data_IF_195138911935
#
_entry.id   IF_195138911935
#
_cell.length_a   1.000
_cell.length_b   1.000
_cell.length_c   1.000
_cell.angle_alpha   90.00
_cell.angle_beta   90.00
_cell.angle_gamma   90.00
#
_symmetry.space_group_name_H-M   'P 1'
#
loop_
_entity.id
_entity.type
_entity.pdbx_description
1 polymer ?
#
# COMPACT_ATOMS: atom_id res chain seq x y z
N UNK A 1 10.24 -5.91 24.24
CA UNK A 1 10.30 -6.13 22.31
C UNK A 1 9.46 -7.18 21.84
N UNK A 2 8.59 -7.25 21.08
CA UNK A 2 7.90 -8.43 20.55
C UNK A 2 8.33 -9.62 20.94
N UNK A 3 10.09 -9.40 20.29
CA UNK A 3 10.98 -10.78 20.10
C UNK A 3 11.63 -11.24 21.74
N UNK A 4 11.36 -10.36 23.03
CA UNK A 4 11.51 -10.56 24.22
C UNK A 4 10.17 -11.68 24.70
N UNK A 5 8.72 -11.04 24.40
CA UNK A 5 7.88 -12.33 24.39
C UNK A 5 7.81 -13.14 23.78
N UNK A 6 8.59 -13.55 22.80
CA UNK A 6 8.60 -14.74 22.08
C UNK A 6 9.91 -15.53 22.88
N UNK A 7 11.04 -15.02 23.41
CA UNK A 7 11.80 -15.59 23.70
C UNK A 7 11.59 -16.38 25.44
N UNK A 8 10.05 -15.41 26.11
CA UNK A 8 9.35 -15.93 27.17
C UNK A 8 8.65 -17.05 27.22
N UNK A 9 7.93 -17.27 26.06
CA UNK A 9 6.78 -17.85 25.37
C UNK A 9 7.63 -19.18 25.37
N UNK A 10 8.71 -19.09 24.67
CA UNK A 10 9.86 -20.57 24.25
C UNK A 10 10.00 -21.04 25.31
N UNK A 11 10.56 -20.29 26.47
CA UNK A 11 11.01 -20.78 27.70
C UNK A 11 10.21 -21.13 28.84
N UNK A 12 8.65 -20.88 28.56
CA UNK A 12 7.58 -21.14 29.59
C UNK A 12 7.27 -22.83 28.93
N UNK A 13 7.29 -23.21 27.44
CA UNK A 13 7.09 -24.37 26.73
C UNK A 13 8.51 -25.34 27.10
N UNK A 14 9.31 -25.04 27.00
CA UNK A 14 10.46 -25.55 27.49
C UNK A 14 10.30 -26.44 29.25
N UNK A 15 9.23 -25.31 29.97
CA UNK A 15 9.55 -25.83 31.25
C UNK A 15 8.16 -26.91 31.42
N UNK A 16 7.54 -27.13 30.11
CA UNK A 16 6.25 -27.86 30.34
C UNK A 16 5.20 -27.13 30.73
N UNK A 17 5.12 -25.74 30.39
CA UNK A 17 4.15 -25.15 30.75
C UNK A 17 2.97 -24.74 29.54
N UNK A 18 1.87 -25.54 29.30
CA UNK A 18 1.04 -25.32 28.08
C UNK A 18 0.39 -23.91 28.33
N UNK A 19 1.08 -23.28 27.54
CA UNK A 19 1.10 -21.53 27.08
C UNK A 19 -0.74 -21.59 26.87
N UNK A 20 -1.21 -22.32 25.82
CA UNK A 20 -2.89 -22.18 25.83
C UNK A 20 -3.46 -22.33 27.26
N UNK A 21 -2.99 -23.50 27.85
CA UNK A 21 -3.98 -23.34 29.29
C UNK A 21 -3.91 -22.34 29.74
N UNK A 22 -2.60 -21.67 30.31
CA UNK A 22 -2.93 -20.08 30.98
C UNK A 22 -3.63 -19.32 30.78
N UNK A 23 -3.47 -18.97 28.81
CA UNK A 23 -4.46 -18.07 28.14
C UNK A 23 -5.75 -18.72 28.46
N UNK A 24 -6.57 -19.57 28.59
CA UNK A 24 -7.94 -20.28 28.60
C UNK A 24 -8.27 -19.87 30.41
N UNK A 25 -7.35 -19.80 31.37
CA UNK A 25 -7.59 -19.39 32.69
C UNK A 25 -7.76 -18.01 33.54
N UNK A 26 -7.14 -17.14 32.24
CA UNK A 26 -7.43 -15.53 32.54
C UNK A 26 -7.99 -14.92 31.67
N UNK A 27 -8.99 -14.18 32.14
CA UNK A 27 -10.00 -13.67 31.43
C UNK A 27 -9.19 -12.66 30.41
N UNK A 28 -8.14 -12.07 31.32
CA UNK A 28 -7.29 -10.57 30.83
C UNK A 28 -6.67 -11.28 29.52
N UNK A 29 -6.04 -12.51 29.87
CA UNK A 29 -5.26 -12.99 28.27
C UNK A 29 -6.02 -13.50 27.30
N UNK A 30 -7.10 -13.88 27.57
CA UNK A 30 -8.70 -14.39 27.10
C UNK A 30 -8.64 -13.51 25.35
N UNK A 31 -8.67 -12.02 26.30
CA UNK A 31 -8.85 -10.81 25.25
C UNK A 31 -7.66 -10.88 24.37
N UNK A 32 -6.22 -11.70 24.51
CA UNK A 32 -5.44 -11.29 23.78
C UNK A 32 -5.26 -12.20 22.77
N UNK A 33 -6.09 -13.64 23.04
CA UNK A 33 -5.88 -15.07 22.48
C UNK A 33 -5.32 -15.34 21.05
N UNK A 34 -5.83 -14.62 20.66
CA UNK A 34 -5.05 -14.64 18.95
C UNK A 34 -3.77 -13.74 18.38
N UNK A 35 -3.68 -12.83 19.33
CA UNK A 35 -2.30 -12.12 19.39
C UNK A 35 -1.16 -12.96 19.31
N UNK A 36 -2.15 -14.06 21.34
CA UNK A 36 -0.93 -15.13 21.53
C UNK A 36 -0.20 -16.20 20.63
N UNK A 37 -1.59 -16.95 19.86
CA UNK A 37 -1.22 -17.78 19.09
C UNK A 37 -0.70 -17.26 17.79
N UNK A 38 -0.21 -15.78 17.26
CA UNK A 38 0.82 -15.31 16.27
C UNK A 38 1.67 -15.06 16.92
N UNK A 39 2.03 -14.71 17.97
CA UNK A 39 3.17 -15.21 18.97
C UNK A 39 3.99 -16.83 19.19
N UNK A 40 3.15 -17.25 19.20
CA UNK A 40 3.81 -18.44 19.42
C UNK A 40 4.47 -19.35 17.80
N UNK A 41 3.32 -18.60 16.76
CA UNK A 41 3.06 -19.57 15.27
C UNK A 41 4.32 -18.80 14.62
N UNK A 42 4.78 -17.53 14.87
CA UNK A 42 5.93 -16.62 14.39
C UNK A 42 6.78 -17.09 15.53
N UNK A 43 7.12 -17.41 16.49
CA UNK A 43 7.93 -17.87 17.18
C UNK A 43 8.96 -18.83 16.70
N UNK A 44 8.30 -19.80 15.98
CA UNK A 44 8.96 -20.96 15.06
C UNK A 44 10.13 -20.50 14.13
N UNK A 45 10.29 -19.12 14.13
CA UNK A 45 11.32 -18.21 13.23
C UNK A 45 12.19 -17.16 13.32
N UNK A 46 11.75 -17.32 14.59
CA UNK A 46 12.73 -16.25 15.57
C UNK A 46 14.40 -16.74 15.57
N UNK A 47 15.01 -15.80 15.53
CA UNK A 47 16.61 -16.69 15.98
C UNK A 47 17.27 -16.34 17.18
N UNK A 48 18.40 -16.32 17.52
CA UNK A 48 19.05 -15.90 19.01
C UNK A 48 18.86 -14.63 18.99
N UNK A 49 18.85 -13.90 20.57
CA UNK A 49 18.76 -12.77 20.32
C UNK A 49 19.38 -11.96 19.45
N UNK A 50 20.99 -12.52 19.16
CA UNK A 50 22.22 -11.48 19.06
C UNK A 50 22.10 -11.42 17.18
N UNK A 51 21.52 -12.81 16.53
CA UNK A 51 21.39 -12.55 15.84
C UNK A 51 20.40 -11.89 15.32
N UNK A 52 19.41 -11.75 15.67
CA UNK A 52 18.15 -10.59 15.91
C UNK A 52 18.50 -9.50 16.01
N UNK A 53 19.68 -9.22 17.00
CA UNK A 53 19.80 -7.81 16.81
C UNK A 53 20.67 -7.47 15.50
N UNK A 54 21.54 -8.13 15.09
CA UNK A 54 22.44 -7.94 14.30
C UNK A 54 21.81 -7.68 13.14
N UNK A 55 20.57 -8.75 12.65
CA UNK A 55 20.05 -8.59 11.57
C UNK A 55 18.70 -6.64 11.71
N UNK A 56 18.49 -6.50 12.68
CA UNK A 56 17.84 -5.44 13.16
C UNK A 56 19.05 -4.40 12.31
N UNK A 57 19.82 -4.10 13.21
CA UNK A 57 20.83 -2.93 12.75
C UNK A 57 21.50 -3.19 11.70
N UNK A 58 21.76 -4.33 11.12
CA UNK A 58 22.22 -4.28 9.13
C UNK A 58 20.68 -3.80 8.42
N UNK A 59 19.34 -3.38 9.02
CA UNK A 59 18.26 -3.30 8.23
C UNK A 59 18.17 -1.93 7.67
N UNK A 60 18.95 -1.85 9.12
CA UNK A 60 18.93 -0.06 8.80
C UNK A 60 20.18 0.73 7.67
N UNK A 61 20.77 -0.05 7.54
CA UNK A 61 22.19 0.44 6.43
C UNK A 61 21.49 -0.82 5.24
N UNK A 62 20.97 -1.58 5.46
CA UNK A 62 20.53 -2.50 3.97
C UNK A 62 18.99 -2.53 3.45
N UNK A 63 17.76 -3.21 3.31
CA UNK A 63 16.57 -2.91 2.90
C UNK A 63 16.52 -1.04 3.17
N UNK A 64 16.38 -0.72 4.43
CA UNK A 64 15.63 0.31 4.41
C UNK A 64 16.49 1.36 4.02
N UNK A 65 18.02 1.69 4.11
CA UNK A 65 18.68 2.60 3.03
C UNK A 65 18.41 2.43 1.94
N UNK A 66 18.00 1.02 1.18
CA UNK A 66 17.85 0.74 -0.53
C UNK A 66 16.23 1.54 -0.56
N UNK A 67 15.17 1.42 0.36
CA UNK A 67 13.93 1.66 0.06
C UNK A 67 14.30 3.51 -0.06
N UNK A 68 14.66 4.09 0.95
CA UNK A 68 14.95 5.62 1.21
C UNK A 68 15.45 6.19 0.04
N UNK A 69 16.76 5.47 -0.75
CA UNK A 69 17.36 5.65 -1.83
C UNK A 69 16.72 5.27 -2.75
N UNK A 70 15.66 4.56 -3.41
CA UNK A 70 14.91 4.10 -4.61
C UNK A 70 13.26 5.41 -4.21
N UNK A 71 12.93 6.22 -2.66
CA UNK A 71 11.95 6.90 -2.93
C UNK A 71 12.44 8.00 -2.97
N UNK A 72 13.88 8.51 -2.72
CA UNK A 72 14.51 9.57 -3.12
C UNK A 72 14.70 9.95 -4.24
N UNK A 73 15.01 8.64 -5.21
CA UNK A 73 15.85 8.81 -6.77
C UNK A 73 14.58 9.30 -7.37
N UNK A 74 13.08 8.68 -6.89
CA UNK A 74 11.61 8.34 -8.03
C UNK A 74 10.76 9.92 -7.55
N UNK A 75 11.16 10.42 -6.09
CA UNK A 75 10.34 11.80 -5.70
C UNK A 75 10.67 12.32 -6.45
N UNK A 76 12.42 12.66 -6.79
CA UNK A 76 12.95 14.20 -7.13
C UNK A 76 12.94 13.84 -9.16
N UNK A 77 12.59 12.51 -9.57
CA UNK A 77 12.88 12.64 -10.41
C UNK A 77 12.11 13.26 -11.35
N UNK A 78 12.57 14.32 -12.17
CA UNK A 78 12.00 15.62 -13.03
C UNK A 78 12.19 15.45 -15.00
N UNK A 79 11.34 15.33 -15.16
CA UNK A 79 10.26 14.39 -16.45
C UNK A 79 10.28 15.85 -17.37
N UNK A 80 11.23 15.73 -18.49
CA UNK A 80 11.20 16.61 -19.45
C UNK A 80 9.88 16.31 -20.82
N UNK A 81 8.83 17.57 -20.41
CA UNK A 81 8.17 17.02 -21.61
C UNK A 81 7.09 18.51 -22.02
N UNK A 82 7.45 18.64 -23.54
CA UNK A 82 6.91 19.97 -24.16
C UNK A 82 8.44 21.20 -24.36
N UNK A 83 9.06 21.06 -23.81
CA UNK A 83 10.33 21.76 -23.83
C UNK A 83 10.41 21.86 -22.10
N UNK A 84 9.74 21.68 -21.12
CA UNK A 84 9.62 21.98 -19.59
C UNK A 84 9.91 20.66 -18.96
N UNK A 85 10.45 20.91 -17.24
CA UNK A 85 10.85 20.06 -17.18
C UNK A 85 9.68 19.84 -15.92
N UNK A 86 8.81 18.88 -15.46
CA UNK A 86 7.74 18.62 -14.58
C UNK A 86 8.22 17.35 -13.52
N UNK A 87 7.65 17.52 -12.67
CA UNK A 87 7.51 16.39 -11.63
C UNK A 87 7.02 14.88 -12.41
N UNK A 88 7.85 13.71 -11.86
CA UNK A 88 6.69 12.86 -12.41
C UNK A 88 5.85 12.45 -11.86
N UNK A 89 4.98 12.58 -11.11
CA UNK A 89 3.90 12.79 -10.51
C UNK A 89 2.64 13.62 -11.14
N UNK A 90 3.29 14.46 -11.90
CA UNK A 90 2.01 15.31 -12.62
C UNK A 90 2.38 15.07 -14.46
N UNK A 91 3.29 14.45 -14.99
CA UNK A 91 3.45 13.76 -15.83
C UNK A 91 2.80 12.11 -16.01
N UNK A 92 2.48 11.48 -15.06
CA UNK A 92 1.70 10.74 -14.70
C UNK A 92 0.14 10.73 -14.97
N UNK A 93 -0.75 11.64 -14.11
CA UNK A 93 -1.52 12.39 -14.08
C UNK A 93 -2.16 12.60 -15.65
N UNK A 94 -0.87 12.84 -16.70
CA UNK A 94 -1.48 13.19 -17.96
C UNK A 94 -2.19 12.07 -18.47
N UNK A 95 -2.12 10.90 -17.84
CA UNK A 95 -2.46 9.39 -18.31
C UNK A 95 -3.72 9.72 -18.75
N UNK A 96 -4.72 10.66 -18.05
CA UNK A 96 -5.85 10.83 -18.04
C UNK A 96 -7.06 11.80 -18.64
N UNK A 97 -5.88 12.50 -19.60
CA UNK A 97 -6.32 13.27 -20.18
C UNK A 97 -7.26 13.03 -21.31
N UNK A 98 -7.97 13.68 -22.44
CA UNK A 98 -8.43 13.17 -22.94
C UNK A 98 -7.95 13.61 -24.27
N UNK A 99 -7.13 14.38 -24.46
CA UNK A 99 -5.98 14.11 -25.46
C UNK A 99 -5.27 13.36 -25.71
N UNK A 100 -5.71 12.35 -26.54
CA UNK A 100 -4.34 11.32 -26.69
C UNK A 100 -3.27 11.58 -27.15
N UNK A 101 -2.58 12.83 -27.97
CA UNK A 101 -1.44 13.23 -27.92
C UNK A 101 -0.86 13.38 -26.51
N UNK A 102 -1.43 14.23 -25.88
CA UNK A 102 -0.90 14.62 -24.28
C UNK A 102 -0.94 13.47 -23.65
N UNK A 103 -1.54 12.26 -23.23
CA UNK A 103 -1.27 10.93 -23.15
C UNK A 103 0.04 9.58 -23.38
N UNK A 104 0.36 10.09 -24.53
CA UNK A 104 0.75 9.59 -25.46
C UNK A 104 2.42 10.23 -25.48
N UNK A 105 2.34 11.39 -25.45
CA UNK A 105 3.59 12.25 -25.30
C UNK A 105 4.02 12.27 -23.50
N UNK A 106 2.94 12.25 -22.87
CA UNK A 106 3.48 12.05 -21.31
C UNK A 106 4.09 10.80 -20.69
N UNK A 107 4.02 9.56 -21.65
CA UNK A 107 3.92 7.98 -21.39
C UNK A 107 5.46 8.35 -22.31
N UNK A 108 5.59 8.36 -23.15
CA UNK A 108 7.17 8.56 -23.88
C UNK A 108 7.85 9.43 -23.33
N UNK A 109 7.52 10.37 -22.55
CA UNK A 109 8.56 11.33 -21.47
C UNK A 109 9.13 10.39 -20.22
N UNK A 110 7.51 9.55 -19.72
CA UNK A 110 7.92 9.54 -18.71
C UNK A 110 8.83 8.07 -18.70
N UNK A 111 8.93 6.82 -19.69
CA UNK A 111 9.63 5.91 -19.96
C UNK A 111 11.41 6.49 -20.26
N UNK A 112 10.92 7.89 -21.27
CA UNK A 112 12.40 8.09 -21.71
C UNK A 112 13.42 8.67 -19.53
N UNK A 113 12.22 9.10 -19.26
CA UNK A 113 13.08 9.56 -17.97
C UNK A 113 13.47 8.34 -16.65
N UNK A 114 12.94 7.43 -16.73
CA UNK A 114 13.29 6.36 -15.84
C UNK A 114 14.90 5.49 -16.37
N UNK A 115 15.42 5.91 -17.34
CA UNK A 115 16.63 5.82 -17.76
C UNK A 115 17.55 6.64 -16.61
N UNK A 116 17.25 8.09 -16.36
CA UNK A 116 18.29 8.64 -15.37
C UNK A 116 18.38 7.93 -14.32
N UNK A 117 17.25 7.14 -13.83
CA UNK A 117 17.43 6.33 -12.45
C UNK A 117 17.35 4.95 -12.33
N UNK A 118 17.62 4.75 -13.44
CA UNK A 118 17.46 2.91 -13.72
C UNK A 118 18.36 1.75 -13.18
N UNK A 119 19.76 2.51 -13.16
CA UNK A 119 20.82 2.00 -12.37
C UNK A 119 21.05 1.51 -10.92
N UNK A 120 19.99 2.91 -10.49
CA UNK A 120 19.84 3.60 -8.87
C UNK A 120 18.91 1.98 -8.35
N UNK A 121 17.71 2.06 -9.05
CA UNK A 121 16.56 1.76 -8.70
C UNK A 121 16.90 0.10 -8.58
N UNK A 122 17.62 -0.57 -10.19
CA UNK A 122 18.10 -1.73 -10.49
C UNK A 122 19.00 -2.30 -8.87
N UNK A 123 19.72 -1.29 -8.56
CA UNK A 123 20.63 -2.11 -7.30
C UNK A 123 20.13 -2.12 -5.97
N UNK A 124 18.65 -1.28 -5.99
CA UNK A 124 17.91 -0.68 -4.45
C UNK A 124 17.22 -2.17 -4.79
N UNK A 125 16.88 -2.51 -5.75
CA UNK A 125 15.41 -3.71 -5.35
C UNK A 125 16.67 -5.01 -5.83
N UNK A 126 17.53 -5.28 -6.09
CA UNK A 126 18.36 -6.27 -5.68
C UNK A 126 19.00 -6.47 -4.84
N UNK A 127 19.21 -5.51 -3.94
CA UNK A 127 19.79 -5.17 -2.47
C UNK A 127 18.40 -5.84 -1.95
N UNK A 128 17.51 -5.30 -2.09
CA UNK A 128 16.21 -5.60 -0.64
C UNK A 128 16.01 -7.14 -0.59
N UNK A 129 15.66 -7.68 -2.42
CA UNK A 129 15.68 -9.10 -2.80
C UNK A 129 16.59 -9.84 -2.04
N UNK A 130 17.87 -9.69 -2.17
CA UNK A 130 18.97 -10.30 -1.81
C UNK A 130 18.92 -10.56 0.03
N UNK A 131 18.15 -9.37 0.56
CA UNK A 131 18.31 -9.27 1.99
C UNK A 131 17.02 -10.28 2.39
N UNK A 132 16.20 -10.18 1.78
CA UNK A 132 14.68 -10.93 2.10
C UNK A 132 14.81 -12.66 1.80
N UNK A 133 15.77 -12.84 0.80
CA UNK A 133 15.87 -13.73 0.38
C UNK A 133 16.81 -14.63 1.55
N UNK A 134 17.88 -13.92 1.82
CA UNK A 134 19.01 -14.41 2.74
C UNK A 134 18.18 -14.61 4.12
N UNK A 135 17.72 -13.60 4.60
CA UNK A 135 16.58 -14.04 5.98
C UNK A 135 15.79 -14.97 5.84
N UNK A 136 15.10 -14.99 4.80
CA UNK A 136 14.32 -16.10 4.92
C UNK A 136 14.82 -17.66 5.24
N UNK A 137 15.78 -17.88 4.31
CA UNK A 137 16.28 -19.25 4.25
C UNK A 137 17.58 -18.76 5.99
N UNK A 138 17.60 -18.14 6.71
CA UNK A 138 18.18 -18.53 8.10
C UNK A 138 17.72 -18.47 9.20
N UNK A 139 16.17 -17.96 8.68
CA UNK A 139 14.77 -18.17 9.42
C UNK A 139 14.34 -19.94 9.10
N UNK A 140 14.91 -20.46 8.64
CA UNK A 140 14.04 -21.56 8.37
C UNK A 140 13.02 -21.50 7.42
N UNK A 141 12.25 -20.68 6.69
CA UNK A 141 11.28 -20.39 5.75
C UNK A 141 11.31 -20.97 4.44
N UNK A 142 10.65 -22.20 4.12
CA UNK A 142 10.27 -22.93 2.80
C UNK A 142 10.66 -21.79 1.59
N UNK A 143 10.30 -20.49 1.94
CA UNK A 143 10.16 -19.55 0.82
C UNK A 143 9.88 -18.03 1.31
N UNK A 144 10.37 -17.24 0.44
CA UNK A 144 9.82 -15.65 1.12
C UNK A 144 8.32 -15.70 0.72
N UNK A 145 7.59 -16.48 -0.42
CA UNK A 145 6.55 -16.42 0.34
C UNK A 145 5.85 -16.77 1.63
N UNK A 146 6.14 -17.96 1.58
CA UNK A 146 5.68 -18.37 3.41
C UNK A 146 5.60 -17.55 4.33
N UNK A 147 6.86 -16.97 4.65
CA UNK A 147 7.06 -15.74 5.13
C UNK A 147 5.90 -14.44 4.90
N UNK A 148 5.78 -14.10 3.88
CA UNK A 148 4.86 -13.05 3.29
C UNK A 148 3.20 -13.83 3.53
N UNK A 149 2.74 -15.00 3.66
CA UNK A 149 1.48 -15.08 3.78
C UNK A 149 1.34 -15.47 5.29
N UNK A 150 2.42 -16.14 5.80
CA UNK A 150 2.12 -15.75 7.70
C UNK A 150 2.48 -14.67 8.43
N UNK A 151 2.55 -13.78 7.84
CA UNK A 151 2.98 -11.95 8.20
C UNK A 151 1.53 -11.28 7.59
N UNK A 152 1.10 -11.81 6.55
CA UNK A 152 -0.39 -11.76 6.05
C UNK A 152 -1.79 -12.45 6.29
N UNK A 153 -1.09 -13.20 7.38
CA UNK A 153 -2.87 -13.84 8.31
C UNK A 153 -3.49 -14.77 6.82
N UNK A 154 -2.58 -15.68 5.90
CA UNK A 154 -3.26 -15.84 5.05
C UNK A 154 -2.63 -17.47 4.57
N UNK A 155 -3.54 -18.21 4.38
CA UNK A 155 -3.18 -19.72 3.63
C UNK A 155 -2.90 -19.63 2.55
N UNK A 156 -2.17 -20.72 2.28
CA UNK A 156 -1.92 -20.90 1.00
C UNK A 156 -2.53 -21.42 -0.47
N UNK A 157 -4.11 -21.95 0.50
CA UNK A 157 -4.86 -22.25 -0.42
C UNK A 157 -6.35 -20.95 -0.54
N UNK A 158 -6.07 -20.23 0.45
CA UNK A 158 -6.73 -18.97 -0.05
C UNK A 158 -6.55 -17.63 -0.86
N UNK A 159 -5.03 -17.82 -1.19
CA UNK A 159 -3.79 -17.41 -2.54
C UNK A 159 -4.06 -18.22 -3.36
N UNK A 160 -4.39 -19.41 -3.76
CA UNK A 160 -4.11 -19.89 -4.91
C UNK A 160 -5.86 -20.06 -5.42
N UNK A 161 -6.82 -19.98 -4.41
CA UNK A 161 -7.82 -19.30 -4.71
C UNK A 161 -8.29 -18.21 -5.50
N UNK A 162 -7.83 -17.06 -5.09
CA UNK A 162 -7.87 -16.04 -5.50
C UNK A 162 -7.16 -15.95 -6.47
N UNK A 163 -5.85 -16.31 -6.71
CA UNK A 163 -5.37 -15.99 -7.44
C UNK A 163 -6.06 -16.80 -9.41
N UNK A 164 -6.68 -18.21 -8.44
CA UNK A 164 -7.49 -19.11 -9.52
C UNK A 164 -8.56 -18.14 -10.16
N UNK A 165 -9.60 -17.37 -9.27
CA UNK A 165 -10.44 -17.19 -9.49
C UNK A 165 -10.08 -15.21 -10.74
N UNK A 166 -8.97 -14.60 -10.53
CA UNK A 166 -8.36 -14.05 -11.03
C UNK A 166 -7.86 -14.26 -12.85
N UNK A 167 -7.62 -15.77 -12.72
CA UNK A 167 -7.15 -16.48 -13.86
C UNK A 167 -8.35 -16.37 -14.85
N UNK A 168 -9.24 -17.13 -14.32
CA UNK A 168 -10.64 -17.15 -14.55
C UNK A 168 -11.65 -15.67 -15.23
N UNK A 169 -11.06 -14.75 -14.50
CA UNK A 169 -12.26 -13.62 -15.15
C UNK A 169 -11.06 -13.00 -16.28
N UNK A 170 -10.00 -13.21 -16.27
CA UNK A 170 -9.03 -12.51 -17.47
C UNK A 170 -9.68 -12.66 -18.97
N UNK A 171 -10.66 -13.41 -19.41
CA UNK A 171 -11.49 -13.19 -20.56
C UNK A 171 -12.31 -11.87 -20.72
N UNK A 172 -12.57 -11.57 -19.30
CA UNK A 172 -13.72 -10.36 -19.45
C UNK A 172 -13.39 -9.20 -19.16
N UNK A 173 -12.04 -9.51 -18.85
CA UNK A 173 -11.16 -8.07 -18.90
C UNK A 173 -10.34 -7.45 -20.39
N UNK A 174 -10.09 -9.03 -20.87
CA UNK A 174 -9.82 -8.61 -22.34
C UNK A 174 -10.84 -8.46 -23.26
N UNK A 175 -11.77 -9.05 -23.19
CA UNK A 175 -12.97 -8.29 -23.55
C UNK A 175 -13.38 -7.23 -23.61
N UNK A 176 -13.09 -6.71 -22.53
CA UNK A 176 -12.81 -4.99 -22.26
C UNK A 176 -12.55 -4.22 -23.22
N UNK A 177 -10.73 -4.24 -22.86
CA UNK A 177 -10.05 -3.93 -22.83
C UNK A 177 -10.23 -3.84 -24.86
N UNK A 178 -10.48 -4.91 -25.54
CA UNK A 178 -10.41 -4.90 -26.99
C UNK A 178 -12.00 -4.01 -27.13
N UNK A 179 -12.83 -3.77 -26.22
CA UNK A 179 -13.68 -3.05 -26.58
C UNK A 179 -13.70 -1.45 -26.68
N UNK A 180 -12.65 -0.95 -25.70
CA UNK A 180 -11.85 -0.20 -25.32
C UNK A 180 -11.14 0.46 -26.44
N UNK A 181 -10.14 -0.51 -27.25
CA UNK A 181 -9.46 -0.10 -27.82
C UNK A 181 -10.28 0.00 -29.27
N UNK A 182 -11.92 -0.72 -29.75
CA UNK A 182 -12.13 -0.32 -30.72
C UNK A 182 -13.28 1.26 -30.68
N UNK A 183 -13.26 1.45 -29.51
CA UNK A 183 -13.98 3.01 -29.02
C UNK A 183 -13.13 3.97 -29.26
N UNK A 184 -11.78 3.73 -28.90
CA UNK A 184 -10.59 4.62 -29.37
C UNK A 184 -10.36 4.65 -30.66
N UNK A 185 -10.69 3.77 -31.36
CA UNK A 185 -10.22 3.71 -32.96
C UNK A 185 -9.36 2.64 -33.40
N UNK A 186 -8.43 1.76 -32.55
CA UNK A 186 -7.42 1.41 -32.87
C UNK A 186 -7.73 -0.30 -33.12
N UNK A 187 -6.67 -0.40 -34.32
CA UNK A 187 -7.03 -1.66 -34.94
C UNK A 187 -6.65 -2.91 -34.24
N UNK A 188 -5.45 -2.84 -33.40
CA UNK A 188 -4.41 -3.62 -33.12
C UNK A 188 -4.13 -3.90 -31.55
N UNK A 189 -5.23 -3.18 -30.43
CA UNK A 189 -5.45 -3.57 -29.63
C UNK A 189 -4.92 -1.96 -28.73
N UNK A 190 -5.68 -1.91 -27.55
CA UNK A 190 -5.11 -0.57 -27.18
C UNK A 190 -3.96 -0.21 -26.67
N UNK A 191 -3.22 0.82 -27.21
CA UNK A 191 -1.91 1.08 -26.47
C UNK A 191 -2.04 1.33 -25.06
N UNK A 192 -0.42 0.95 -24.34
CA UNK A 192 -0.60 1.28 -23.16
C UNK A 192 -0.63 2.28 -22.54
N UNK A 193 -0.78 3.27 -23.13
CA UNK A 193 -0.68 4.98 -22.99
C UNK A 193 -2.59 5.27 -23.06
N UNK A 194 -3.44 4.50 -23.73
CA UNK A 194 -4.50 4.58 -23.73
C UNK A 194 -5.30 3.87 -22.94
N UNK A 195 -4.63 3.19 -21.73
CA UNK A 195 -5.19 2.33 -20.53
C UNK A 195 -6.14 3.40 -19.85
N UNK A 196 -5.89 4.41 -19.52
CA UNK A 196 -6.60 5.11 -18.66
C UNK A 196 -7.23 6.59 -19.43
N UNK A 197 -7.38 6.15 -20.65
CA UNK A 197 -8.26 6.95 -21.68
C UNK A 197 -8.85 7.34 -21.26
N UNK A 198 -10.31 8.41 -20.93
CA UNK A 198 -11.91 8.23 -21.32
C UNK A 198 -12.66 7.92 -21.98
N UNK A 199 -13.43 7.10 -22.21
CA UNK A 199 -14.34 6.67 -23.10
C UNK A 199 -15.77 7.53 -23.91
N UNK A 200 -15.92 8.09 -22.86
CA UNK A 200 -16.66 9.32 -22.66
C UNK A 200 -16.50 10.56 -23.08
N UNK A 201 -16.87 11.42 -23.46
CA UNK A 201 -16.62 12.61 -23.56
C UNK A 201 -17.22 13.79 -22.16
N UNK A 202 -16.93 13.42 -21.30
CA UNK A 202 -17.26 13.71 -20.30
C UNK A 202 -16.02 14.82 -19.15
N UNK A 203 -16.24 15.80 -19.40
CA UNK A 203 -14.95 16.96 -18.22
C UNK A 203 -15.29 17.11 -17.08
N UNK A 204 -14.90 15.61 -16.72
CA UNK A 204 -15.28 15.82 -14.83
C UNK A 204 -13.78 15.77 -14.54
N UNK A 205 -13.57 17.09 -14.43
CA UNK A 205 -12.81 17.96 -13.10
C UNK A 205 -13.32 18.37 -12.27
N UNK A 206 -12.63 18.23 -11.23
CA UNK A 206 -12.88 18.59 -9.81
C UNK A 206 -11.52 19.28 -9.11
N UNK A 207 -12.03 20.64 -9.03
CA UNK A 207 -11.22 21.16 -7.87
C UNK A 207 -11.41 20.10 -6.13
N UNK A 208 -10.04 20.45 -5.48
CA UNK A 208 -10.00 19.40 -4.20
C UNK A 208 -11.49 19.89 -3.54
N UNK A 209 -12.04 21.30 -3.33
CA UNK A 209 -13.43 21.30 -2.67
C UNK A 209 -14.61 20.59 -3.19
N UNK A 210 -14.73 20.69 -4.30
CA UNK A 210 -15.54 19.79 -5.05
C UNK A 210 -15.89 17.99 -4.58
N UNK A 211 -14.14 18.04 -4.93
CA UNK A 211 -14.30 16.65 -4.63
C UNK A 211 -14.16 16.00 -3.35
N UNK A 212 -13.93 16.87 -2.34
CA UNK A 212 -14.18 16.76 -1.07
C UNK A 212 -15.63 16.56 -1.01
N UNK A 213 -17.19 17.46 -1.25
CA UNK A 213 -18.25 17.46 -0.57
C UNK A 213 -18.83 16.33 -1.67
N UNK A 214 -17.69 15.97 -3.11
CA UNK A 214 -18.83 14.47 -3.63
C UNK A 214 -18.31 13.36 -2.87
N UNK A 215 -17.04 13.14 -2.32
CA UNK A 215 -16.90 12.36 -1.48
C UNK A 215 -17.84 11.89 -0.07
N UNK A 216 -17.67 13.75 0.56
CA UNK A 216 -18.69 13.08 1.80
C UNK A 216 -20.03 12.66 0.83
N UNK A 217 -20.63 13.22 0.51
CA UNK A 217 -21.90 13.22 0.23
C UNK A 217 -22.73 11.28 -0.27
N UNK A 218 -21.69 10.97 -0.90
CA UNK A 218 -21.40 9.49 -1.16
C UNK A 218 -21.30 8.41 -0.10
N UNK A 219 -20.13 8.79 0.70
CA UNK A 219 -20.09 8.35 2.35
C UNK A 219 -21.49 8.64 2.96
N UNK A 220 -21.68 9.38 3.52
CA UNK A 220 -22.93 10.09 3.90
C UNK A 220 -24.00 9.35 3.61
N UNK A 221 -24.39 8.89 2.37
CA UNK A 221 -25.44 8.11 1.72
C UNK A 221 -25.42 6.12 1.94
N UNK A 222 -24.11 6.11 2.43
CA UNK A 222 -23.81 4.54 2.77
C UNK A 222 -23.83 4.70 4.64
N UNK A 223 -23.22 5.81 5.31
CA UNK A 223 -22.85 5.91 6.49
C UNK A 223 -22.53 7.43 6.78
N UNK A 224 -23.75 7.90 7.52
CA UNK A 224 -23.21 9.24 8.23
C UNK A 224 -21.98 9.09 9.18
N UNK A 225 -21.59 8.41 10.02
CA UNK A 225 -20.13 8.02 10.93
C UNK A 225 -19.02 8.49 9.71
N UNK A 226 -19.05 7.67 8.45
CA UNK A 226 -18.15 7.86 7.30
C UNK A 226 -17.92 9.19 6.96
N UNK A 227 -19.39 9.35 6.46
CA UNK A 227 -19.33 11.10 5.65
C UNK A 227 -19.20 12.00 6.95
N UNK A 228 -19.06 11.62 8.42
CA UNK A 228 -18.97 12.93 9.35
C UNK A 228 -17.33 12.93 9.06
N UNK A 229 -16.41 11.70 9.11
CA UNK A 229 -15.40 11.46 9.05
C UNK A 229 -14.78 12.12 8.23
N UNK A 230 -15.21 11.93 7.01
CA UNK A 230 -14.27 12.51 5.74
C UNK A 230 -14.48 14.02 6.09
N UNK A 231 -15.77 14.68 6.49
CA UNK A 231 -15.94 15.90 6.55
C UNK A 231 -14.64 16.75 7.79
N UNK A 232 -14.57 15.53 8.78
CA UNK A 232 -13.89 16.16 9.81
C UNK A 232 -12.17 16.06 9.08
N UNK A 233 -11.85 15.30 8.54
CA UNK A 233 -10.79 15.21 8.03
C UNK A 233 -10.09 16.59 6.81
N UNK A 234 -11.15 16.40 5.99
CA UNK A 234 -10.98 17.97 5.10
C UNK A 234 -10.92 19.16 6.38
N UNK A 235 -11.85 19.19 6.82
CA UNK A 235 -11.98 20.57 7.69
C UNK A 235 -10.98 20.67 9.13
N UNK A 236 -10.18 19.69 8.79
CA UNK A 236 -8.70 19.80 9.88
C UNK A 236 -7.63 19.85 8.85
N UNK A 237 -7.72 19.91 8.31
CA UNK A 237 -6.74 19.79 6.83
C UNK A 237 -5.71 18.59 7.54
N UNK A 238 -6.27 17.61 7.18
CA UNK A 238 -5.05 16.39 7.40
C UNK A 238 -4.75 15.93 6.26
N UNK A 239 -4.60 16.56 4.79
CA UNK A 239 -4.31 15.88 3.44
C UNK A 239 -3.58 16.69 2.95
N UNK A 240 -2.60 16.30 2.58
CA UNK A 240 -1.23 16.97 1.80
C UNK A 240 -1.64 16.59 -0.12
N UNK A 241 -2.38 17.67 -0.65
CA UNK A 241 -3.21 17.79 -1.69
C UNK A 241 -2.25 17.31 -2.76
N UNK A 242 -1.53 18.17 -2.86
CA UNK A 242 -0.66 19.14 -4.37
C UNK A 242 0.54 18.04 -4.73
N UNK A 243 0.53 17.85 -6.33
CA UNK A 243 1.68 17.23 -6.27
C UNK A 243 2.63 18.14 -6.24
N UNK A 244 4.12 17.78 -5.68
CA UNK A 244 5.42 18.76 -5.98
C UNK A 244 6.28 18.32 -6.23
N UNK A 245 7.39 18.73 -6.60
CA UNK A 245 8.89 18.26 -6.15
C UNK A 245 9.22 17.49 -5.08
N UNK A 246 10.17 16.52 -4.87
CA UNK A 246 10.13 15.88 -4.00
C UNK A 246 9.00 15.34 -2.97
N UNK A 247 7.82 15.17 -3.26
CA UNK A 247 6.84 14.24 -2.40
C UNK A 247 6.80 13.16 -3.10
N UNK A 248 6.83 11.95 -2.04
CA UNK A 248 6.54 11.04 -2.64
C UNK A 248 5.00 10.59 -3.84
N UNK A 249 5.23 9.67 -4.60
CA UNK A 249 4.47 9.46 -5.46
C UNK A 249 3.46 8.59 -5.00
N UNK A 250 1.88 8.49 -5.89
CA UNK A 250 0.90 8.04 -5.27
C UNK A 250 0.21 8.26 -4.33
N UNK A 251 -0.02 7.54 -3.18
CA UNK A 251 -1.68 8.50 -1.99
C UNK A 251 -0.96 7.31 -0.86
N UNK A 252 -1.31 7.80 0.08
CA UNK A 252 -1.56 7.11 1.44
C UNK A 252 -2.38 7.99 2.55
N UNK A 253 -2.81 7.07 3.53
CA UNK A 253 -3.06 7.09 4.99
C UNK A 253 -2.00 6.64 5.82
N UNK A 254 -1.85 6.94 7.17
CA UNK A 254 -1.06 6.68 7.90
C UNK A 254 -2.27 7.01 9.73
N UNK A 255 -2.53 6.09 10.05
CA UNK A 255 -3.36 6.24 11.09
C UNK A 255 -2.71 6.95 12.45
N UNK A 256 -2.46 7.65 13.37
CA UNK A 256 -2.05 7.51 14.72
C UNK A 256 -2.75 7.28 15.54
N UNK A 257 -3.21 6.59 16.11
CA UNK A 257 -3.12 5.99 17.29
C UNK A 257 -3.03 6.72 18.88
N UNK A 258 -2.12 6.81 18.68
CA UNK A 258 -1.58 8.03 20.03
C UNK A 258 -2.90 9.20 19.79
N UNK A 259 -3.47 10.01 19.09
CA UNK A 259 -3.80 10.70 18.89
C UNK A 259 -5.35 11.00 18.46
N UNK A 260 -5.57 9.56 18.03
CA UNK A 260 -7.29 9.40 17.00
C UNK A 260 -6.81 9.94 15.86
N UNK A 261 -6.20 10.56 15.21
CA UNK A 261 -6.13 10.77 13.83
C UNK A 261 -5.31 10.42 13.13
N UNK A 262 -5.59 10.50 11.87
CA UNK A 262 -5.30 10.44 10.35
C UNK A 262 -4.74 11.28 9.76
N UNK A 263 -3.76 10.75 8.83
CA UNK A 263 -3.11 11.91 7.99
C UNK A 263 -2.69 11.48 6.19
N UNK A 264 -2.95 11.80 5.72
CA UNK A 264 -3.36 11.55 4.16
C UNK A 264 -2.09 12.61 3.41
N UNK A 265 -1.52 11.72 2.43
CA UNK A 265 -0.62 12.25 1.73
C UNK A 265 -1.65 11.35 0.12
N UNK A 266 -1.84 12.80 -1.05
CA UNK A 266 -2.58 12.81 -2.12
C UNK A 266 -1.26 12.96 -3.15
N UNK A 267 -1.51 13.09 -4.68
CA UNK A 267 -1.52 13.69 -5.79
C UNK A 267 -2.15 13.82 -6.56
N UNK A 268 -3.31 15.17 -6.12
CA UNK A 268 -4.85 15.08 -6.50
C UNK A 268 -4.17 16.15 -7.95
N UNK A 269 -4.37 15.74 -8.97
CA UNK A 269 -4.67 16.43 -10.13
C UNK A 269 -6.13 16.94 -10.80
N UNK A 270 -6.82 16.50 -9.89
CA UNK A 270 -8.40 17.21 -10.51
C UNK A 270 -9.26 15.84 -11.41
N UNK A 271 -9.07 14.60 -11.34
CA UNK A 271 -9.41 13.79 -12.06
C UNK A 271 -10.41 12.94 -11.69
N UNK A 272 -11.61 12.02 -12.38
CA UNK A 272 -12.32 11.52 -11.40
C UNK A 272 -11.50 10.11 -10.39
N UNK A 273 -10.36 9.44 -10.96
CA UNK A 273 -9.70 8.94 -10.37
C UNK A 273 -8.64 9.11 -9.12
N UNK A 274 -9.06 10.32 -9.10
CA UNK A 274 -8.34 11.35 -7.65
C UNK A 274 -9.48 11.39 -6.80
N UNK A 275 -10.38 11.81 -7.35
CA UNK A 275 -11.52 11.41 -6.07
C UNK A 275 -12.04 10.33 -5.57
N UNK A 276 -11.74 9.19 -6.69
CA UNK A 276 -11.59 7.69 -5.91
C UNK A 276 -10.53 7.39 -4.84
N UNK A 277 -9.13 7.69 -5.67
CA UNK A 277 -8.05 7.84 -4.66
C UNK A 277 -8.11 8.41 -3.30
N UNK A 278 -8.67 9.74 -3.28
CA UNK A 278 -8.99 10.36 -1.57
C UNK A 278 -10.33 9.92 -1.32
N UNK A 279 -11.22 8.95 -2.05
CA UNK A 279 -12.60 8.07 -1.26
C UNK A 279 -11.30 6.95 -0.91
N UNK A 280 -10.95 6.36 -1.38
CA UNK A 280 -10.02 5.04 -0.71
C UNK A 280 -9.01 5.50 0.74
N UNK A 281 -8.08 6.50 0.44
CA UNK A 281 -7.44 7.07 1.73
C UNK A 281 -8.66 7.20 2.98
N UNK A 282 -9.73 7.97 2.62
CA UNK A 282 -10.34 8.42 3.81
C UNK A 282 -11.18 7.34 4.47
N UNK A 283 -11.03 5.94 3.57
CA UNK A 283 -11.59 4.91 3.90
C UNK A 283 -10.24 4.37 4.98
N UNK A 284 -9.22 4.27 5.09
CA UNK A 284 -8.09 4.02 5.38
C UNK A 284 -8.13 4.53 6.48
N UNK A 285 -8.58 5.66 6.54
CA UNK A 285 -8.52 6.80 8.20
C UNK A 285 -9.66 6.28 8.76
N UNK A 286 -11.18 5.88 8.35
CA UNK A 286 -11.67 5.83 8.66
C UNK A 286 -11.98 4.18 9.42
N UNK A 287 -10.97 3.29 8.92
CA UNK A 287 -10.64 2.32 9.68
C UNK A 287 -10.09 2.34 11.41
N UNK A 288 -9.03 3.55 10.74
CA UNK A 288 -8.11 3.75 12.02
C UNK A 288 -9.22 4.30 13.11
N UNK A 289 -9.94 5.51 13.00
CA UNK A 289 -11.37 5.95 13.77
C UNK A 289 -12.04 5.14 14.49
N UNK A 290 -12.32 3.88 13.44
CA UNK A 290 -13.05 2.37 14.08
C UNK A 290 -12.37 1.66 15.32
N UNK A 291 -10.90 1.57 14.96
CA UNK A 291 -10.10 1.36 15.97
C UNK A 291 -9.63 2.35 16.92
N UNK A 292 -9.85 3.21 17.13
CA UNK A 292 -9.02 4.32 18.06
C UNK A 292 -9.34 4.18 19.95
N UNK A 293 -10.56 3.29 20.08
CA UNK A 293 -11.14 2.86 21.48
C UNK A 293 -10.43 0.90 21.82
N UNK A 294 -10.08 0.64 20.49
CA UNK A 294 -9.10 -0.60 21.32
C UNK A 294 -7.83 -0.54 21.57
N UNK A 295 -7.75 -1.65 22.15
CA UNK A 295 -6.20 -1.88 22.62
C UNK A 295 -5.33 -1.54 21.79
N UNK A 296 -4.04 -0.86 22.23
CA UNK A 296 -2.99 -1.31 21.09
C UNK A 296 -2.32 -2.00 20.92
N UNK A 297 -2.54 -3.39 21.89
CA UNK A 297 -2.07 -4.46 21.48
C UNK A 297 -3.26 -5.28 20.41
N UNK A 298 -4.29 -4.72 20.26
CA UNK A 298 -5.67 -5.43 18.69
C UNK A 298 -5.65 -4.56 18.29
N UNK A 299 -4.69 -3.36 17.96
CA UNK A 299 -4.79 -2.38 16.85
C UNK A 299 -4.52 -2.49 15.70
N UNK A 300 -3.59 -3.51 15.51
CA UNK A 300 -2.43 -4.30 14.47
C UNK A 300 -3.22 -5.14 13.38
N UNK A 301 -3.54 -4.76 12.36
CA UNK A 301 -4.10 -5.53 11.32
C UNK A 301 -3.17 -5.85 9.70
N UNK A 302 -3.30 -7.01 9.33
CA UNK A 302 -2.35 -7.36 8.23
C UNK A 302 -2.69 -6.36 6.82
N UNK A 303 -1.41 -6.32 6.28
CA UNK A 303 -1.45 -5.93 5.02
C UNK A 303 -2.49 -5.76 3.99
N UNK A 304 -2.98 -7.15 3.86
CA UNK A 304 -4.58 -7.23 3.08
C UNK A 304 -5.63 -6.67 3.39
N UNK A 305 -6.05 -6.24 4.41
CA UNK A 305 -7.02 -5.10 5.44
C UNK A 305 -6.34 -4.36 5.49
N UNK A 306 -4.93 -3.64 4.80
CA UNK A 306 -4.29 -2.41 5.68
C UNK A 306 -5.08 -1.57 4.37
#
# INVERSE_FOLDING_TARGET
SKNALYSEFEALEDKGINTPCIIEKSNILKEYKFLFSEIVEKGKYILSEKEENIISNMKNTGSSAWAKLKDNLVSNLMVEINGKEEPLTVVLNMAYDKDENVRKNAYEAEIKSYKKIEEGVAAALNGIKGEVLTISNIRGYKSPLQMTLLHSRMDEESLNAMLFAMKESLPVFRKYLRKKAELLGHKNGLPFYDLYAPIVDCDMKFSYEEAGDFVEKNFRSFSESLGNYARKAIDNRWIDVMPKEGKVGGAFCENIHSIGESRFLLNFGGSFSDVVTMAHELGHGFHGECLKNEKILNFDYPMPIA
#
